data_IF_519025902261
#
_entry.id   IF_519025902261
#
_cell.length_a   1.000
_cell.length_b   1.000
_cell.length_c   1.000
_cell.angle_alpha   90.00
_cell.angle_beta   90.00
_cell.angle_gamma   90.00
#
_symmetry.space_group_name_H-M   'P 1'
#
loop_
_entity.id
_entity.type
_entity.pdbx_description
1 polymer ?
#
# COMPACT_ATOMS: atom_id res chain seq x y z
N UNK A 1 30.11 -13.99 37.34
CA UNK A 1 30.51 -13.43 36.08
C UNK A 1 30.07 -12.79 35.53
N UNK A 2 29.96 -11.53 35.13
CA UNK A 2 29.03 -10.64 34.55
C UNK A 2 29.60 -10.68 33.04
N UNK A 3 28.84 -11.10 32.56
CA UNK A 3 28.82 -10.86 30.91
C UNK A 3 28.54 -9.15 30.50
N UNK A 4 29.71 -9.05 30.08
CA UNK A 4 29.63 -7.48 29.24
C UNK A 4 28.85 -6.95 28.54
N UNK A 5 27.80 -6.67 28.65
CA UNK A 5 26.77 -6.29 27.98
C UNK A 5 26.92 -5.31 26.62
N UNK A 6 27.17 -5.38 25.85
CA UNK A 6 27.48 -4.34 24.37
C UNK A 6 26.43 -3.43 24.82
N UNK A 7 27.07 -2.34 25.69
CA UNK A 7 26.05 -1.43 25.46
C UNK A 7 26.78 -0.13 25.37
N UNK A 8 26.04 0.73 24.35
CA UNK A 8 26.52 1.98 24.15
C UNK A 8 25.93 3.08 24.74
N UNK A 9 26.73 4.34 25.08
CA UNK A 9 25.81 5.64 25.97
C UNK A 9 26.55 6.82 24.92
N UNK A 10 25.19 7.29 24.24
CA UNK A 10 25.83 8.53 24.23
C UNK A 10 25.20 9.83 24.32
N UNK A 11 25.98 10.23 25.22
CA UNK A 11 25.69 11.01 26.44
C UNK A 11 26.03 12.74 25.58
N UNK A 12 24.78 13.70 26.27
CA UNK A 12 24.69 15.09 25.90
C UNK A 12 25.79 15.33 25.16
N UNK A 13 25.60 16.64 24.31
CA UNK A 13 26.53 17.50 23.47
C UNK A 13 27.29 16.63 22.59
N UNK A 14 27.39 14.86 22.45
CA UNK A 14 28.13 14.33 21.71
C UNK A 14 27.43 13.89 20.32
N UNK A 15 28.67 14.37 19.47
CA UNK A 15 27.50 13.68 17.90
C UNK A 15 28.66 13.05 17.38
N UNK A 16 28.07 11.61 16.96
CA UNK A 16 28.87 10.21 16.19
C UNK A 16 28.36 10.71 14.97
N UNK A 17 29.61 10.84 13.99
CA UNK A 17 28.82 10.80 12.61
C UNK A 17 29.81 9.05 11.78
N UNK A 18 29.16 8.13 12.63
CA UNK A 18 29.59 6.65 11.95
C UNK A 18 28.54 5.67 12.12
N UNK A 19 28.79 4.54 11.64
CA UNK A 19 27.88 3.54 11.79
C UNK A 19 28.14 2.62 12.79
N UNK A 20 27.17 2.58 13.66
CA UNK A 20 27.22 1.82 14.84
C UNK A 20 26.74 0.38 14.63
N UNK A 21 27.41 -0.74 15.03
CA UNK A 21 26.86 -2.43 14.79
C UNK A 21 27.69 -3.33 15.77
N UNK A 22 26.82 -4.16 15.86
CA UNK A 22 27.03 -5.31 17.05
C UNK A 22 26.74 -4.71 18.36
N UNK A 23 25.73 -3.74 18.67
CA UNK A 23 25.67 -2.96 20.16
C UNK A 23 24.14 -3.97 20.53
N UNK A 24 24.20 -4.25 21.61
CA UNK A 24 22.93 -5.06 22.30
C UNK A 24 21.96 -3.73 22.89
N UNK A 25 22.79 -2.61 23.53
CA UNK A 25 21.90 -1.92 23.82
C UNK A 25 22.51 -0.67 23.73
N UNK A 26 21.70 0.45 23.08
CA UNK A 26 21.83 1.78 22.95
C UNK A 26 20.70 2.57 23.52
N UNK A 27 21.71 3.74 24.30
CA UNK A 27 21.25 4.80 24.63
C UNK A 27 21.94 5.80 23.79
N UNK A 28 20.73 7.00 23.56
CA UNK A 28 21.56 8.51 22.48
C UNK A 28 20.78 9.47 23.49
N UNK A 29 21.54 10.40 24.57
CA UNK A 29 21.22 11.43 25.09
C UNK A 29 21.63 12.54 23.85
N UNK A 30 22.85 12.42 23.00
CA UNK A 30 23.44 13.42 22.39
C UNK A 30 23.10 12.83 20.53
N UNK A 31 23.66 13.42 19.54
CA UNK A 31 23.07 13.17 17.95
C UNK A 31 24.15 11.64 17.75
N UNK A 32 23.58 11.16 16.65
CA UNK A 32 24.39 10.14 15.89
C UNK A 32 23.00 10.66 14.41
N UNK A 33 24.30 10.60 13.47
CA UNK A 33 23.92 10.30 12.15
C UNK A 33 25.23 9.01 11.26
N UNK A 34 24.05 8.32 10.81
CA UNK A 34 24.54 7.01 10.51
C UNK A 34 23.42 6.03 10.39
N UNK A 35 24.58 4.72 9.97
CA UNK A 35 23.52 3.42 10.02
C UNK A 35 23.73 2.78 11.62
N UNK A 36 22.84 2.65 12.45
CA UNK A 36 22.74 2.00 13.40
C UNK A 36 21.86 0.78 13.54
N UNK A 37 22.71 -0.42 14.04
CA UNK A 37 21.89 -1.78 13.79
C UNK A 37 22.51 -1.75 15.25
N UNK A 38 21.57 -2.44 16.31
CA UNK A 38 21.41 -2.44 17.85
C UNK A 38 20.15 -3.56 17.96
N UNK A 39 20.08 -4.61 19.11
CA UNK A 39 18.91 -4.87 19.43
C UNK A 39 17.81 -4.00 19.82
N UNK A 40 18.41 -3.49 21.24
CA UNK A 40 17.68 -2.47 22.26
C UNK A 40 18.14 -0.88 21.16
N UNK A 41 17.70 -0.30 21.25
CA UNK A 41 17.90 1.70 21.28
C UNK A 41 16.78 2.38 21.90
N UNK A 42 17.03 3.23 22.90
CA UNK A 42 16.44 4.53 23.57
C UNK A 42 17.22 5.50 23.58
N UNK A 43 16.07 6.39 22.41
CA UNK A 43 16.41 7.82 22.21
C UNK A 43 15.74 8.12 23.45
N UNK A 44 16.78 8.80 24.19
CA UNK A 44 16.04 9.99 25.41
C UNK A 44 15.61 11.45 24.91
N UNK A 45 14.70 12.43 25.30
CA UNK A 45 14.13 13.50 24.91
C UNK A 45 15.06 14.27 23.94
N UNK A 46 16.66 14.17 24.83
CA UNK A 46 17.59 15.60 24.06
C UNK A 46 18.07 14.67 23.40
N UNK A 47 17.94 13.41 22.71
CA UNK A 47 18.86 12.44 21.49
C UNK A 47 18.59 12.77 20.50
N UNK A 48 19.06 12.85 19.49
CA UNK A 48 18.56 13.12 17.82
C UNK A 48 19.65 11.93 17.33
N UNK A 49 18.79 10.84 16.22
CA UNK A 49 19.05 9.87 15.34
C UNK A 49 18.59 10.11 13.99
N UNK A 50 19.84 10.41 13.34
CA UNK A 50 19.85 10.58 11.97
C UNK A 50 20.34 9.43 10.43
N UNK A 51 19.06 9.08 10.11
CA UNK A 51 20.37 8.12 9.18
C UNK A 51 18.94 6.54 9.33
N UNK A 52 19.61 5.63 9.16
CA UNK A 52 19.31 4.38 9.07
C UNK A 52 19.24 3.48 10.28
N UNK A 53 18.62 3.08 10.99
CA UNK A 53 18.01 2.61 12.07
C UNK A 53 17.48 1.26 11.87
N UNK A 54 18.33 -0.27 12.63
CA UNK A 54 17.58 -1.17 12.68
C UNK A 54 17.78 -1.77 14.15
N UNK A 55 16.80 -2.43 14.54
CA UNK A 55 16.30 -2.60 16.05
C UNK A 55 15.58 -4.00 15.74
N UNK A 56 15.47 -4.78 16.74
CA UNK A 56 14.67 -5.54 17.76
C UNK A 56 13.58 -4.72 18.78
N UNK A 57 13.79 -4.14 19.43
CA UNK A 57 12.83 -3.07 20.14
C UNK A 57 13.37 -1.80 19.93
N UNK A 58 12.24 -0.79 19.84
CA UNK A 58 12.79 0.89 20.02
C UNK A 58 12.16 1.73 20.96
N UNK A 59 12.35 2.56 21.98
CA UNK A 59 11.67 3.14 22.86
C UNK A 59 12.02 4.65 22.81
N UNK A 60 11.22 5.54 21.85
CA UNK A 60 11.64 7.18 21.10
C UNK A 60 10.88 8.16 22.26
N UNK A 61 11.84 8.55 23.07
CA UNK A 61 11.88 10.19 23.73
C UNK A 61 12.23 11.35 22.74
N UNK A 62 12.55 10.73 21.87
CA UNK A 62 13.90 12.09 21.80
C UNK A 62 13.14 12.12 20.29
N UNK A 63 14.17 12.69 18.64
CA UNK A 63 13.77 12.29 17.45
C UNK A 63 14.64 11.61 16.85
N UNK A 64 14.32 11.20 15.99
CA UNK A 64 14.52 9.56 15.23
C UNK A 64 14.07 10.53 13.81
N UNK A 65 14.63 10.59 12.30
CA UNK A 65 14.97 10.98 11.34
C UNK A 65 15.36 9.75 10.06
N UNK A 66 14.40 9.52 9.50
CA UNK A 66 15.15 8.56 8.40
C UNK A 66 14.28 7.09 8.07
N UNK A 67 15.53 6.08 7.75
CA UNK A 67 14.73 4.78 7.13
C UNK A 67 14.67 4.23 9.01
N UNK A 68 13.94 3.77 9.27
CA UNK A 68 13.77 3.15 11.10
C UNK A 68 12.75 1.61 10.33
N UNK A 69 13.52 0.37 10.87
CA UNK A 69 12.93 -0.98 11.11
C UNK A 69 13.17 -1.74 12.35
N UNK A 70 12.25 -1.85 13.31
CA UNK A 70 11.63 -1.93 14.42
C UNK A 70 11.13 -3.83 14.27
N UNK A 71 11.76 -5.18 14.16
CA UNK A 71 11.35 -6.17 14.61
C UNK A 71 9.98 -6.31 14.95
N UNK A 72 9.83 -6.03 16.53
CA UNK A 72 9.32 -6.33 17.52
C UNK A 72 8.58 -5.34 18.48
N UNK A 73 8.99 -4.59 18.35
CA UNK A 73 7.59 -3.00 18.98
C UNK A 73 8.83 -1.79 19.48
N UNK A 74 7.94 -0.95 18.78
CA UNK A 74 8.24 0.35 18.58
C UNK A 74 7.87 1.23 19.36
N UNK A 75 7.95 2.20 20.90
CA UNK A 75 7.35 2.77 21.63
C UNK A 75 7.62 4.25 21.29
N UNK A 76 6.89 5.28 21.11
CA UNK A 76 6.95 6.46 20.66
C UNK A 76 6.52 7.29 22.03
N UNK A 77 7.21 7.81 22.90
CA UNK A 77 6.70 8.18 24.15
C UNK A 77 6.65 9.72 23.62
N UNK A 78 5.62 10.11 24.65
CA UNK A 78 4.94 11.69 25.15
C UNK A 78 6.07 13.10 24.00
N UNK A 79 7.19 12.93 24.08
CA UNK A 79 7.93 13.38 23.20
C UNK A 79 8.81 13.20 22.39
N UNK A 80 8.31 12.03 21.52
CA UNK A 80 9.28 11.24 21.08
C UNK A 80 8.87 11.83 19.41
N UNK A 81 9.67 11.90 18.49
CA UNK A 81 9.11 11.94 16.83
C UNK A 81 9.79 11.73 15.92
N UNK A 82 9.47 10.90 15.34
CA UNK A 82 9.82 9.69 14.66
C UNK A 82 9.73 10.35 12.79
N UNK A 83 10.21 10.49 12.06
CA UNK A 83 10.09 10.95 10.52
C UNK A 83 10.89 10.19 9.86
N UNK A 84 9.77 10.08 8.83
CA UNK A 84 10.89 9.56 7.82
C UNK A 84 9.96 7.84 6.97
N UNK A 85 10.27 7.06 7.06
CA UNK A 85 10.43 5.79 6.51
C UNK A 85 10.14 4.90 7.42
N UNK A 86 8.99 3.86 8.17
CA UNK A 86 9.44 3.03 9.10
C UNK A 86 8.25 1.84 9.29
N UNK A 87 8.99 0.54 9.20
CA UNK A 87 8.88 -0.54 9.38
C UNK A 87 8.76 -1.30 10.75
N UNK A 88 8.19 -1.25 11.11
CA UNK A 88 7.32 -1.90 12.40
C UNK A 88 6.49 -2.98 12.13
N UNK A 89 7.38 -4.12 13.38
CA UNK A 89 6.16 -5.14 13.74
C UNK A 89 4.99 -5.26 14.68
N UNK A 90 4.93 -4.44 15.87
CA UNK A 90 3.99 -3.56 16.99
C UNK A 90 4.72 -2.11 16.91
N UNK A 91 2.96 -1.71 17.21
CA UNK A 91 3.79 -0.07 17.82
C UNK A 91 2.69 0.34 18.64
N UNK A 92 3.80 1.01 20.03
CA UNK A 92 2.63 2.11 20.88
C UNK A 92 3.20 3.32 20.66
N UNK A 93 1.63 4.50 20.60
CA UNK A 93 2.43 5.40 21.01
C UNK A 93 1.36 5.94 21.59
N UNK A 94 2.56 6.54 22.70
CA UNK A 94 1.71 7.64 23.85
C UNK A 94 0.79 8.37 23.74
N UNK A 95 0.12 9.37 24.49
CA UNK A 95 0.04 10.65 24.38
C UNK A 95 0.77 11.50 23.87
N UNK A 96 0.82 12.37 23.42
CA UNK A 96 1.62 13.65 22.79
C UNK A 96 3.45 12.86 22.06
N UNK A 97 3.30 11.59 21.61
CA UNK A 97 4.45 11.17 20.61
C UNK A 97 3.68 11.67 19.35
N UNK A 98 4.75 11.86 18.82
CA UNK A 98 4.60 12.04 17.07
C UNK A 98 5.46 10.96 16.11
N UNK A 99 4.48 10.73 14.94
CA UNK A 99 5.07 9.58 14.08
C UNK A 99 4.45 10.64 12.90
N UNK A 100 5.76 10.92 12.28
CA UNK A 100 5.31 11.72 10.84
C UNK A 100 6.18 10.73 9.63
N UNK A 101 5.76 9.61 9.14
CA UNK A 101 5.88 8.41 8.88
C UNK A 101 5.27 9.16 7.31
N UNK A 102 6.26 8.70 6.17
CA UNK A 102 5.53 8.35 4.53
C UNK A 102 5.11 7.14 4.47
N UNK A 103 3.61 6.95 4.36
CA UNK A 103 3.00 5.97 4.08
C UNK A 103 3.33 5.49 2.94
N UNK A 104 4.12 4.66 2.39
CA UNK A 104 4.64 4.25 0.80
C UNK A 104 3.04 3.67 0.37
N UNK A 105 2.34 4.33 -0.42
CA UNK A 105 1.20 4.34 -1.81
C UNK A 105 1.55 2.37 -1.98
N UNK A 106 0.69 1.92 -1.50
CA UNK A 106 0.84 0.05 -2.84
C UNK A 106 0.04 0.63 -3.83
N UNK A 107 0.36 0.21 -4.48
CA UNK A 107 -0.42 0.28 -6.17
C UNK A 107 -1.63 -0.89 -5.94
N UNK A 108 -2.86 -0.74 -6.13
CA UNK A 108 -3.82 -1.95 -6.71
C UNK A 108 -3.30 -3.03 -7.25
N UNK A 109 -3.81 -4.13 -7.41
CA UNK A 109 -3.60 -4.80 -8.36
C UNK A 109 -4.85 -5.86 -8.75
N UNK A 110 -4.64 -5.92 -10.11
CA UNK A 110 -6.10 -6.78 -10.77
C UNK A 110 -6.03 -8.01 -10.55
N UNK A 111 -7.64 -8.78 -9.68
CA UNK A 111 -7.67 -10.54 -9.53
C UNK A 111 -9.21 -10.72 -10.37
N UNK A 112 -9.30 -11.94 -10.29
CA UNK A 112 -10.00 -12.79 -11.22
C UNK A 112 -9.72 -13.45 -12.04
N UNK A 113 -10.51 -14.18 -12.81
CA UNK A 113 -10.63 -15.10 -14.16
C UNK A 113 -10.18 -14.43 -15.40
N UNK A 114 -10.70 -13.07 -15.25
CA UNK A 114 -11.22 -12.21 -16.37
C UNK A 114 -11.10 -12.95 -17.31
N UNK A 115 -12.59 -13.79 -17.80
CA UNK A 115 -13.50 -13.89 -18.58
C UNK A 115 -14.67 -13.83 -18.48
N UNK A 116 -15.47 -13.23 -19.35
CA UNK A 116 -16.93 -13.39 -19.27
C UNK A 116 -17.47 -14.03 -20.72
N UNK A 117 -18.97 -14.34 -20.63
CA UNK A 117 -20.04 -15.56 -21.51
C UNK A 117 -20.79 -14.44 -21.42
N UNK A 118 -21.54 -13.90 -22.89
CA UNK A 118 -22.62 -13.23 -22.63
C UNK A 118 -23.12 -13.41 -24.17
N UNK A 119 -24.49 -13.58 -24.18
CA UNK A 119 -25.19 -13.67 -25.67
C UNK A 119 -24.88 -12.74 -26.32
N UNK A 120 -24.86 -12.79 -27.79
CA UNK A 120 -25.07 -12.04 -28.86
C UNK A 120 -26.20 -10.48 -28.86
N UNK A 121 -25.52 -9.36 -28.40
CA UNK A 121 -26.64 -8.48 -28.03
C UNK A 121 -27.39 -8.41 -26.64
N UNK A 122 -26.77 -9.15 -26.07
CA UNK A 122 -27.79 -9.17 -24.96
C UNK A 122 -26.16 -8.30 -23.99
N UNK A 123 -26.61 -8.28 -22.27
CA UNK A 123 -25.44 -7.54 -21.33
C UNK A 123 -25.19 -9.52 -20.33
N UNK A 124 -24.07 -8.96 -19.66
CA UNK A 124 -23.75 -9.75 -18.67
C UNK A 124 -23.30 -8.56 -17.24
N UNK A 125 -23.53 -8.94 -16.10
CA UNK A 125 -23.04 -8.06 -15.42
C UNK A 125 -21.47 -8.50 -14.93
N UNK A 126 -20.47 -7.57 -14.94
CA UNK A 126 -19.28 -7.83 -14.39
C UNK A 126 -19.09 -8.43 -12.84
N UNK A 127 -19.01 -9.72 -12.61
CA UNK A 127 -18.71 -9.76 -10.90
C UNK A 127 -17.39 -10.15 -10.63
N UNK A 128 -17.10 -9.75 -9.53
CA UNK A 128 -16.22 -10.18 -8.36
C UNK A 128 -15.01 -11.35 -9.03
N UNK A 129 -15.58 -12.37 -9.81
CA UNK A 129 -14.85 -13.53 -9.98
C UNK A 129 -14.17 -13.21 -11.29
N UNK A 130 -15.16 -12.28 -11.93
CA UNK A 130 -14.47 -11.94 -13.44
C UNK A 130 -13.74 -10.88 -13.40
N UNK A 131 -13.90 -9.80 -12.38
CA UNK A 131 -12.49 -8.89 -12.26
C UNK A 131 -12.63 -8.38 -10.84
N UNK A 132 -11.57 -7.97 -9.86
CA UNK A 132 -11.73 -7.35 -8.95
C UNK A 132 -10.02 -6.63 -8.93
N UNK A 133 -10.48 -5.76 -7.99
CA UNK A 133 -9.03 -4.81 -7.56
C UNK A 133 -8.98 -5.52 -5.96
N UNK A 134 -7.66 -5.39 -5.35
CA UNK A 134 -7.03 -5.57 -4.09
C UNK A 134 -5.93 -4.89 -4.08
N UNK A 135 -6.65 -3.80 -3.25
CA UNK A 135 -5.38 -2.53 -2.32
C UNK A 135 -5.34 -2.57 -0.75
N UNK A 136 -4.34 -2.77 -0.27
CA UNK A 136 -4.27 -2.73 1.35
C UNK A 136 -4.70 -1.62 1.87
N UNK A 137 -4.47 -0.42 1.16
CA UNK A 137 -4.06 1.11 2.04
C UNK A 137 -5.60 1.52 1.15
N UNK A 138 -6.17 1.55 0.46
CA UNK A 138 -7.37 2.12 -0.35
C UNK A 138 -8.95 1.27 0.17
N UNK A 139 -9.53 2.14 0.09
CA UNK A 139 -11.42 1.15 0.41
C UNK A 139 -11.73 1.18 -1.18
N UNK A 140 -12.54 0.30 -1.47
CA UNK A 140 -13.21 0.42 -2.76
C UNK A 140 -13.93 1.26 -3.91
N UNK A 141 -14.28 2.29 -2.93
CA UNK A 141 -14.53 3.64 -3.31
C UNK A 141 -13.67 4.43 -3.99
N UNK A 142 -12.03 4.10 -3.46
CA UNK A 142 -11.09 5.02 -4.03
C UNK A 142 -10.65 4.00 -5.23
N UNK A 143 -10.81 3.33 -5.14
CA UNK A 143 -9.84 2.23 -6.30
C UNK A 143 -11.29 2.40 -7.79
N UNK A 144 -10.69 2.94 -8.94
CA UNK A 144 -10.81 3.77 -9.78
C UNK A 144 -10.48 2.44 -10.81
N UNK A 145 -11.58 2.30 -11.88
CA UNK A 145 -11.04 1.70 -13.11
C UNK A 145 -10.97 2.15 -14.50
N UNK A 146 -10.30 2.23 -15.19
CA UNK A 146 -10.32 3.12 -16.68
C UNK A 146 -10.61 1.70 -17.79
N UNK A 147 -11.69 2.26 -18.64
CA UNK A 147 -11.91 0.88 -19.99
C UNK A 147 -11.51 1.68 -21.16
N UNK A 148 -10.57 0.85 -21.69
CA UNK A 148 -10.34 1.42 -23.22
C UNK A 148 -10.41 -0.03 -23.99
N UNK A 149 -9.77 0.12 -25.29
CA UNK A 149 -9.43 -1.13 -26.57
C UNK A 149 -11.34 -2.38 -26.60
N UNK A 150 -12.45 -0.99 -26.43
CA UNK A 150 -13.37 -2.19 -26.16
C UNK A 150 -13.75 -2.82 -27.61
N UNK A 151 -14.37 -3.93 -27.72
CA UNK A 151 -14.28 -4.84 -28.78
C UNK A 151 -15.66 -5.59 -28.56
N UNK A 152 -16.31 -5.51 -29.94
CA UNK A 152 -17.71 -6.15 -30.06
C UNK A 152 -18.62 -6.21 -28.74
N UNK A 153 -18.69 -4.74 -28.42
CA UNK A 153 -19.24 -4.09 -27.03
C UNK A 153 -18.70 -3.13 -26.41
N UNK A 154 -19.60 -2.54 -24.97
CA UNK A 154 -18.88 -1.37 -24.31
C UNK A 154 -19.58 -1.95 -22.83
N UNK A 155 -18.37 -2.00 -22.22
CA UNK A 155 -19.16 -1.49 -20.29
C UNK A 155 -19.67 -0.57 -20.26
N UNK A 156 -20.80 -0.82 -19.55
CA UNK A 156 -22.02 0.20 -19.08
C UNK A 156 -22.83 0.09 -17.71
N UNK A 157 -23.07 0.72 -16.95
CA UNK A 157 -24.02 0.55 -16.21
C UNK A 157 -25.12 0.08 -16.58
N UNK A 158 -25.38 -1.15 -15.56
CA UNK A 158 -26.92 -1.96 -15.54
C UNK A 158 -28.29 -1.31 -15.87
N UNK A 159 -28.25 0.40 -15.08
CA UNK A 159 -29.01 1.19 -15.55
C UNK A 159 -29.56 1.84 -16.72
N UNK A 160 -28.00 2.15 -17.14
CA UNK A 160 -27.76 2.67 -18.43
C UNK A 160 -27.38 1.66 -19.44
N UNK A 161 -27.40 0.68 -20.07
CA UNK A 161 -26.57 0.07 -21.06
C UNK A 161 -26.59 0.82 -22.39
N UNK A 162 -26.99 1.29 -22.69
CA UNK A 162 -26.89 2.19 -24.08
C UNK A 162 -25.30 3.14 -23.74
N UNK A 163 -25.12 3.79 -22.58
CA UNK A 163 -24.12 4.26 -22.07
C UNK A 163 -22.76 3.78 -21.64
N UNK A 164 -21.67 4.20 -22.41
CA UNK A 164 -20.79 3.59 -22.95
C UNK A 164 -19.79 4.13 -21.54
N UNK A 165 -19.02 3.48 -20.47
CA UNK A 165 -18.65 4.12 -19.55
C UNK A 165 -16.99 3.75 -20.12
N UNK A 166 -16.58 4.89 -19.37
CA UNK A 166 -14.98 5.38 -19.13
C UNK A 166 -13.97 4.53 -18.15
N UNK A 167 -14.95 4.56 -17.28
CA UNK A 167 -14.58 4.06 -15.73
C UNK A 167 -15.61 3.84 -14.78
N UNK A 168 -15.20 3.27 -14.21
CA UNK A 168 -16.68 2.57 -12.74
C UNK A 168 -15.29 2.46 -11.67
N UNK A 169 -15.83 2.50 -10.33
CA UNK A 169 -15.09 2.43 -9.09
C UNK A 169 -15.24 0.73 -8.78
N UNK A 170 -14.19 0.00 -7.68
CA UNK A 170 -14.32 -1.60 -7.14
C UNK A 170 -15.62 -1.31 -6.61
N UNK A 171 -16.43 -0.30 -5.64
CA UNK A 171 -17.60 -0.20 -5.39
C UNK A 171 -18.83 -0.51 -5.78
N UNK A 172 -19.00 0.09 -7.30
CA UNK A 172 -19.84 -0.53 -8.25
C UNK A 172 -19.95 -1.87 -8.80
N UNK A 173 -19.08 -2.18 -9.23
CA UNK A 173 -18.72 -3.93 -8.78
C UNK A 173 -19.37 -4.50 -8.06
N UNK A 174 -18.63 -4.26 -7.32
CA UNK A 174 -19.57 -4.99 -5.23
C UNK A 174 -20.64 -4.98 -5.43
N UNK A 175 -20.85 -3.41 -6.19
CA UNK A 175 -22.66 -3.29 -5.88
C UNK A 175 -23.53 -4.21 -6.98
N UNK A 176 -22.44 -4.64 -8.18
CA UNK A 176 -23.39 -5.58 -9.16
C UNK A 176 -23.74 -4.66 -9.92
N UNK A 177 -23.61 -3.41 -10.34
CA UNK A 177 -24.26 -2.52 -11.18
C UNK A 177 -24.23 -2.23 -12.84
N UNK A 178 -22.34 -2.77 -13.22
CA UNK A 178 -21.37 -2.52 -13.90
C UNK A 178 -21.75 -4.29 -14.79
N UNK A 179 -22.09 -3.38 -15.85
CA UNK A 179 -21.91 -4.66 -17.19
C UNK A 179 -21.14 -4.50 -18.22
N UNK A 180 -21.16 -5.85 -19.27
CA UNK A 180 -20.40 -5.90 -20.64
C UNK A 180 -21.76 -6.06 -21.06
N UNK A 181 -21.74 -5.04 -22.44
CA UNK A 181 -23.26 -4.89 -23.17
C UNK A 181 -22.71 -5.63 -24.53
N UNK A 182 -23.08 -6.79 -25.03
CA UNK A 182 -22.59 -6.81 -26.51
C UNK A 182 -23.55 -6.03 -27.85
N UNK A 183 -22.37 -5.81 -28.85
CA UNK A 183 -23.42 -4.99 -29.86
C UNK A 183 -24.50 -5.73 -30.89
N UNK A 184 -24.67 -6.84 -30.60
CA UNK A 184 -25.04 -7.79 -31.75
C UNK A 184 -24.49 -8.46 -32.64
N UNK A 185 -23.08 -7.63 -33.05
CA UNK A 185 -22.45 -8.13 -34.14
C UNK A 185 -22.04 -9.71 -34.40
N UNK A 186 -21.45 -10.03 -35.34
CA UNK A 186 -21.21 -11.20 -35.79
C UNK A 186 -20.10 -12.29 -35.29
N UNK A 187 -19.16 -11.39 -34.25
CA UNK A 187 -17.79 -12.14 -33.96
C UNK A 187 -18.62 -13.20 -32.91
N UNK A 188 -17.63 -13.88 -32.33
CA UNK A 188 -17.83 -15.07 -31.29
C UNK A 188 -16.56 -14.48 -30.10
N UNK A 189 -15.89 -13.35 -30.53
CA UNK A 189 -15.03 -12.74 -29.37
C UNK A 189 -15.37 -11.09 -29.07
N UNK A 190 -15.27 -10.97 -27.85
CA UNK A 190 -15.09 -9.45 -27.56
C UNK A 190 -14.08 -9.22 -26.32
N UNK A 191 -13.70 -7.94 -26.06
CA UNK A 191 -13.04 -7.47 -25.21
C UNK A 191 -13.09 -6.49 -24.72
N UNK A 192 -12.76 -5.85 -23.49
CA UNK A 192 -12.21 -5.02 -23.31
C UNK A 192 -10.83 -4.90 -22.48
N UNK A 193 -10.39 -3.83 -22.31
CA UNK A 193 -9.15 -3.42 -21.75
C UNK A 193 -9.42 -2.61 -20.45
N UNK A 194 -8.76 -2.94 -19.08
CA UNK A 194 -8.95 -2.65 -17.88
C UNK A 194 -7.36 -1.77 -17.12
N UNK A 195 -7.80 -0.81 -16.54
CA UNK A 195 -6.47 -0.37 -15.87
C UNK A 195 -6.91 0.31 -14.52
N UNK A 196 -6.35 0.32 -13.31
CA UNK A 196 -6.90 0.44 -12.01
C UNK A 196 -6.20 1.65 -11.78
N UNK A 197 -6.43 2.60 -11.04
CA UNK A 197 -5.76 3.00 -10.13
C UNK A 197 -6.89 3.77 -8.76
N UNK A 198 -5.35 4.05 -7.80
CA UNK A 198 -5.72 4.49 -6.69
C UNK A 198 -5.79 6.13 -6.93
N UNK A 199 -6.48 6.90 -5.27
CA UNK A 199 -6.33 8.42 -5.30
C UNK A 199 -4.88 8.78 -5.03
N UNK A 200 -3.85 8.43 -4.79
CA UNK A 200 -2.87 8.65 -4.85
C UNK A 200 -1.60 8.85 -6.11
N UNK A 201 -1.99 8.10 -7.14
CA UNK A 201 -1.60 8.00 -8.04
C UNK A 201 -0.88 6.76 -8.70
N UNK A 202 -1.12 5.43 -7.64
CA UNK A 202 -0.57 4.29 -7.88
C UNK A 202 -1.48 3.75 -9.03
N UNK A 203 -1.06 2.15 -9.66
CA UNK A 203 -1.64 1.73 -10.79
C UNK A 203 -1.36 0.71 -10.97
N UNK A 204 -1.73 -0.50 -11.36
CA UNK A 204 -1.91 -1.51 -11.67
C UNK A 204 -1.10 -2.33 -12.95
N UNK A 205 -0.20 -1.06 -13.14
CA UNK A 205 1.02 -1.41 -14.27
C UNK A 205 -0.10 -1.13 -15.70
N UNK A 206 0.24 -2.14 -16.25
CA UNK A 206 0.12 -2.12 -17.99
C UNK A 206 -1.50 -2.79 -18.21
N UNK A 207 -2.37 -1.99 -19.11
CA UNK A 207 -4.30 -2.80 -19.04
C UNK A 207 -3.90 -3.93 -19.06
N UNK A 208 -4.75 -4.64 -18.45
CA UNK A 208 -5.42 -6.08 -18.49
C UNK A 208 -6.73 -5.91 -19.44
N UNK A 209 -6.57 -7.01 -20.38
CA UNK A 209 -7.71 -7.76 -21.39
C UNK A 209 -8.40 -8.25 -20.67
N UNK A 210 -9.76 -8.02 -20.22
CA UNK A 210 -11.07 -8.46 -20.03
C UNK A 210 -11.43 -9.82 -21.38
N UNK A 211 -11.54 -11.06 -21.50
CA UNK A 211 -12.11 -11.54 -22.49
C UNK A 211 -13.63 -12.05 -22.53
N UNK A 212 -14.07 -11.62 -23.57
CA UNK A 212 -15.85 -11.83 -23.58
C UNK A 212 -16.12 -12.65 -24.99
N UNK A 213 -16.61 -13.73 -24.55
CA UNK A 213 -17.20 -15.42 -25.40
C UNK A 213 -18.62 -14.41 -25.81
N UNK A 214 -18.70 -14.48 -26.90
CA UNK A 214 -20.01 -14.84 -27.78
C UNK A 214 -21.29 -15.58 -27.88
N UNK A 215 -21.58 -16.17 -26.86
CA UNK A 215 -22.55 -17.22 -27.47
C UNK A 215 -23.72 -16.71 -28.18
N UNK A 216 -24.49 -17.99 -29.03
CA UNK A 216 -25.61 -17.47 -30.38
C UNK A 216 -26.37 -16.87 -29.20
N UNK A 217 -27.97 -15.93 -30.13
CA UNK A 217 -29.06 -15.83 -29.93
C UNK A 217 -29.74 -16.92 -30.09
N UNK A 218 -30.96 -17.10 -28.61
CA UNK A 218 -31.81 -18.09 -28.26
C UNK A 218 -32.89 -17.75 -29.50
#
# INVERSE_FOLDING_TARGET
>A
MSQARNFLHVAEDTIINADIRNCHRLEVLGRIEGDVVTREILVHPTGSVVGRVRAESAEILGTVEGEVVVRNLISIRPSGIVQGDVQYGRMVLDPGGELSAKVRNVPPHLVGDFSLAVRRGQQIVVTTQDLAAIDPDNTPDELRYSVSNNKGGHVAFTSAPAVSLSNFTQADLNKGIVAFVHDGNAGRNASFDVVVADTEGGTSGKPRTVDVVVGDAA
#
